data_IF_868674474753
#
_entry.id   IF_868674474753
#
_cell.length_a   1.000
_cell.length_b   1.000
_cell.length_c   1.000
_cell.angle_alpha   90.00
_cell.angle_beta   90.00
_cell.angle_gamma   90.00
#
_symmetry.space_group_name_H-M   'P 1'
#
loop_
_entity.id
_entity.type
_entity.pdbx_description
1 polymer ?
#
# COMPACT_ATOMS: atom_id res chain seq x y z
N UNK A 1 -7.93 22.70 -11.75
CA UNK A 1 -6.56 22.67 -12.03
C UNK A 1 -5.73 21.90 -10.28
N UNK A 2 -5.98 20.48 -10.59
CA UNK A 2 -5.75 20.01 -8.41
C UNK A 2 -4.14 19.98 -9.35
N UNK A 3 -3.72 20.42 -7.95
CA UNK A 3 -2.15 21.07 -8.13
C UNK A 3 -1.33 19.88 -7.52
N UNK A 4 -0.19 19.67 -8.20
CA UNK A 4 0.81 19.12 -8.08
C UNK A 4 1.28 18.82 -6.58
N UNK A 5 1.22 19.91 -5.86
CA UNK A 5 1.28 19.78 -4.40
C UNK A 5 0.54 18.90 -3.70
N UNK A 6 -0.86 19.00 -3.98
CA UNK A 6 -1.94 18.06 -3.08
C UNK A 6 -1.76 16.73 -3.75
N UNK A 7 -1.33 16.03 -4.56
CA UNK A 7 -0.92 14.72 -4.91
C UNK A 7 0.52 14.06 -4.18
N UNK A 8 1.41 15.15 -4.46
CA UNK A 8 2.81 15.09 -3.61
C UNK A 8 2.38 14.48 -2.12
N UNK A 9 1.72 15.20 -1.30
CA UNK A 9 0.91 15.05 -0.17
C UNK A 9 0.00 13.68 0.15
N UNK A 10 -0.33 13.42 -0.80
CA UNK A 10 -1.09 12.46 -0.59
C UNK A 10 -0.44 11.12 -1.00
N UNK A 11 0.54 11.23 -1.67
CA UNK A 11 1.79 10.45 -1.94
C UNK A 11 2.47 10.06 -0.98
N UNK A 12 2.83 10.61 -0.11
CA UNK A 12 3.46 11.21 1.08
C UNK A 12 2.64 10.12 2.14
N UNK A 13 1.53 10.85 2.58
CA UNK A 13 0.68 10.17 3.22
C UNK A 13 0.48 8.44 3.07
N UNK A 14 0.18 8.10 2.14
CA UNK A 14 0.31 6.74 1.43
C UNK A 14 1.09 6.13 1.50
N UNK A 15 2.49 6.16 1.44
CA UNK A 15 3.92 5.92 1.99
C UNK A 15 3.96 5.80 3.31
N UNK A 16 3.95 6.81 3.99
CA UNK A 16 3.18 6.77 5.52
C UNK A 16 2.56 5.86 6.41
N UNK A 17 1.58 5.00 5.61
CA UNK A 17 0.79 4.23 6.31
C UNK A 17 1.72 3.36 5.65
N UNK A 18 2.44 3.23 4.51
CA UNK A 18 2.39 1.36 3.99
C UNK A 18 3.39 1.33 5.23
N UNK A 19 4.51 2.30 5.46
CA UNK A 19 5.55 2.23 6.52
C UNK A 19 5.37 1.73 7.50
N UNK A 20 4.31 1.95 8.14
CA UNK A 20 3.72 2.12 9.63
C UNK A 20 3.28 0.69 9.46
N UNK A 21 2.97 -0.11 8.27
CA UNK A 21 1.97 -1.36 8.61
C UNK A 21 2.74 -2.29 8.11
N UNK A 22 4.08 -2.30 7.41
CA UNK A 22 5.31 -2.82 7.89
C UNK A 22 5.89 -2.91 8.52
N UNK A 23 6.13 -1.87 9.00
CA UNK A 23 7.07 -2.39 10.51
C UNK A 23 5.85 -2.84 11.78
N UNK A 24 4.95 -2.35 11.40
CA UNK A 24 4.04 -3.04 12.79
C UNK A 24 4.22 -4.92 12.46
N UNK A 25 3.93 -5.09 11.07
CA UNK A 25 4.01 -6.80 10.91
C UNK A 25 5.30 -7.21 11.27
N UNK A 26 6.11 -7.03 10.45
CA UNK A 26 7.64 -7.34 10.22
C UNK A 26 8.59 -6.81 11.26
N UNK A 27 8.07 -5.42 11.86
CA UNK A 27 9.73 -4.40 12.78
C UNK A 27 10.04 -3.94 11.71
N UNK A 28 11.17 -3.15 12.40
CA UNK A 28 12.25 -2.15 11.51
C UNK A 28 13.19 -3.04 10.63
N UNK A 29 13.96 -4.05 10.82
CA UNK A 29 14.65 -4.81 10.02
C UNK A 29 14.36 -5.42 8.69
N UNK A 30 13.49 -6.30 9.33
CA UNK A 30 12.43 -7.12 8.08
C UNK A 30 11.68 -6.15 7.47
N UNK A 31 11.79 -4.71 7.12
CA UNK A 31 10.79 -3.96 6.83
C UNK A 31 11.78 -3.07 5.80
N UNK A 32 13.24 -3.15 5.95
CA UNK A 32 14.41 -2.93 5.33
C UNK A 32 14.88 -4.08 3.95
N UNK A 33 14.65 -5.08 4.71
CA UNK A 33 14.78 -5.84 3.47
C UNK A 33 13.51 -6.20 2.74
N UNK A 34 12.54 -5.80 2.34
CA UNK A 34 10.98 -5.61 1.93
C UNK A 34 11.72 -3.90 0.65
N UNK A 35 12.29 -2.98 1.57
CA UNK A 35 12.73 -2.10 0.81
C UNK A 35 13.58 -1.94 -0.01
N UNK A 36 14.66 -2.99 -0.04
CA UNK A 36 15.93 -3.61 -0.25
C UNK A 36 15.35 -4.08 -1.48
N UNK A 37 14.53 -5.09 -1.10
CA UNK A 37 14.11 -5.69 -2.49
C UNK A 37 13.19 -5.12 -3.95
N UNK A 38 12.04 -4.31 -3.09
CA UNK A 38 11.53 -3.27 -3.87
C UNK A 38 12.66 -2.42 -4.65
N UNK A 39 13.55 -1.66 -3.99
CA UNK A 39 14.45 -0.57 -4.81
C UNK A 39 15.33 -1.54 -5.78
N UNK A 40 15.95 -3.26 -5.26
CA UNK A 40 17.22 -3.01 -6.25
C UNK A 40 16.28 -4.32 -7.24
N UNK A 41 14.98 -4.69 -7.08
CA UNK A 41 14.31 -5.47 -8.04
C UNK A 41 13.17 -4.57 -9.35
N UNK A 42 12.55 -3.56 -8.54
CA UNK A 42 11.71 -2.64 -9.42
C UNK A 42 11.94 -1.07 -9.24
N UNK A 43 13.15 -1.01 -8.97
CA UNK A 43 13.36 0.31 -8.98
C UNK A 43 12.77 1.35 -8.14
N UNK A 44 12.22 0.53 -6.96
CA UNK A 44 11.01 1.58 -6.19
C UNK A 44 11.63 2.33 -5.24
N UNK A 45 11.42 3.33 -5.41
CA UNK A 45 12.06 4.30 -3.33
C UNK A 45 10.49 4.08 -2.57
N UNK A 46 11.14 4.22 -1.22
CA UNK A 46 9.51 4.06 -0.29
C UNK A 46 9.00 5.40 -0.67
N UNK A 47 9.21 6.59 -1.17
CA UNK A 47 8.64 7.60 -1.25
C UNK A 47 7.79 7.67 -2.68
N UNK A 48 7.77 6.59 -3.32
CA UNK A 48 7.27 6.65 -4.49
C UNK A 48 6.55 5.86 -4.61
N UNK A 49 6.08 4.66 -3.64
CA UNK A 49 5.64 3.98 -3.52
C UNK A 49 3.92 4.33 -3.95
N UNK A 50 3.24 5.59 -3.49
CA UNK A 50 2.17 6.13 -3.38
C UNK A 50 1.81 6.02 -4.95
N UNK A 51 2.52 6.61 -5.86
CA UNK A 51 2.90 6.69 -7.27
C UNK A 51 2.75 5.36 -8.24
N UNK A 52 3.19 4.36 -7.83
CA UNK A 52 4.01 3.48 -8.01
C UNK A 52 3.17 2.30 -7.45
N UNK A 53 1.80 2.49 -7.46
CA UNK A 53 1.33 0.95 -6.76
C UNK A 53 1.25 -0.25 -7.07
N UNK A 54 0.68 -0.34 -8.29
CA UNK A 54 1.29 -1.95 -8.92
C UNK A 54 2.90 -2.12 -8.67
N UNK A 55 3.72 -1.69 -9.02
CA UNK A 55 5.21 -2.37 -8.37
C UNK A 55 5.57 -2.22 -7.02
N UNK A 56 4.65 -1.66 -6.24
CA UNK A 56 4.52 -2.05 -4.90
C UNK A 56 3.87 -3.43 -4.55
N UNK A 57 2.64 -3.57 -5.18
CA UNK A 57 1.85 -4.68 -5.07
C UNK A 57 3.08 -6.03 -5.20
N UNK A 58 3.13 -5.89 -6.87
CA UNK A 58 4.11 -7.07 -7.38
C UNK A 58 5.46 -7.07 -6.60
N UNK A 59 6.24 -6.27 -6.20
CA UNK A 59 7.07 -6.73 -5.78
C UNK A 59 7.04 -7.03 -4.08
N UNK A 60 5.47 -6.86 -3.55
CA UNK A 60 5.54 -7.39 -2.21
C UNK A 60 5.05 -8.20 -2.09
N UNK A 61 4.38 -9.22 -3.75
CA UNK A 61 3.92 -10.48 -3.61
C UNK A 61 5.33 -11.45 -3.97
N UNK A 62 6.06 -10.65 -4.96
CA UNK A 62 7.01 -11.65 -5.22
C UNK A 62 8.23 -11.58 -4.22
N UNK A 63 8.20 -10.78 -3.05
CA UNK A 63 9.34 -11.02 -2.06
C UNK A 63 7.98 -12.26 -0.71
N UNK A 64 6.79 -12.11 -0.43
CA UNK A 64 6.45 -12.57 0.63
C UNK A 64 5.50 -13.81 0.06
N UNK A 65 5.59 -13.81 -1.47
CA UNK A 65 4.38 -15.03 -1.97
C UNK A 65 3.13 -14.48 -1.28
N UNK A 66 2.13 -15.57 -0.79
CA UNK A 66 0.92 -15.90 -0.56
C UNK A 66 0.95 -14.90 0.77
N UNK A 67 1.86 -14.79 0.91
CA UNK A 67 2.08 -13.73 2.82
C UNK A 67 1.52 -12.34 2.56
N UNK A 68 1.72 -11.88 1.06
CA UNK A 68 1.60 -10.59 0.64
C UNK A 68 0.24 -10.08 0.80
N UNK A 69 -0.97 -10.89 0.51
CA UNK A 69 -2.03 -10.63 0.95
C UNK A 69 -2.72 -10.61 2.07
N UNK A 70 -1.87 -11.45 3.12
CA UNK A 70 -2.46 -10.54 4.53
C UNK A 70 -2.11 -9.21 5.02
N UNK A 71 -0.94 -9.13 4.13
CA UNK A 71 0.04 -7.04 4.58
C UNK A 71 -1.28 -5.78 3.78
N UNK A 72 -1.26 -6.32 2.70
CA UNK A 72 -2.63 -5.85 1.32
C UNK A 72 -3.63 -5.36 2.11
N UNK A 73 -4.08 -6.43 3.24
CA UNK A 73 -5.14 -6.25 3.70
C UNK A 73 -4.92 -5.12 4.97
N UNK A 74 -3.93 -5.22 5.64
CA UNK A 74 -3.67 -4.45 6.67
C UNK A 74 -3.62 -3.13 6.07
N UNK A 75 -2.78 -2.92 4.99
CA UNK A 75 -2.73 -1.49 4.49
C UNK A 75 -3.99 -1.01 4.07
N UNK A 76 -4.69 -1.76 3.73
CA UNK A 76 -6.06 -0.70 3.04
C UNK A 76 -6.98 -0.40 4.16
N UNK A 77 -6.72 -1.99 5.47
CA UNK A 77 -7.86 -0.58 6.56
C UNK A 77 -7.02 0.13 7.48
N UNK A 78 -5.67 0.33 7.43
CA UNK A 78 -5.31 1.20 7.98
C UNK A 78 -5.44 2.39 7.20
N UNK A 79 -5.34 2.69 5.85
CA UNK A 79 -5.66 3.45 4.91
C UNK A 79 -6.95 4.42 5.39
N UNK A 80 -8.14 3.40 5.09
CA UNK A 80 -9.43 3.54 5.33
C UNK A 80 -10.20 3.87 6.61
N UNK A 81 -8.99 3.86 7.71
CA UNK A 81 -9.72 4.38 9.10
C UNK A 81 -8.39 5.37 9.13
N UNK A 82 -7.90 5.88 8.39
CA UNK A 82 -6.72 7.15 8.37
C UNK A 82 -7.49 8.47 7.72
N UNK A 83 -8.31 8.17 6.64
CA UNK A 83 -9.41 8.60 5.64
C UNK A 83 -10.49 9.34 6.24
N UNK A 84 -11.15 8.43 7.46
CA UNK A 84 -12.33 8.97 7.86
C UNK A 84 -13.60 8.24 7.30
N UNK A 85 -13.37 7.69 6.07
CA UNK A 85 -13.88 6.76 5.08
C UNK A 85 -14.26 5.38 6.22
N UNK A 86 -15.15 5.06 7.18
CA UNK A 86 -15.63 3.94 7.53
C UNK A 86 -16.57 3.30 6.68
N UNK A 87 -16.29 3.01 5.69
CA UNK A 87 -17.24 2.16 4.89
C UNK A 87 -16.39 0.59 5.86
N UNK A 88 -17.12 0.03 6.54
CA UNK A 88 -16.96 -1.33 6.79
C UNK A 88 -16.30 -2.17 5.58
N UNK A 89 -15.27 -2.63 5.31
CA UNK A 89 -15.04 -3.90 4.54
C UNK A 89 -15.64 -4.67 5.21
N UNK A 90 -17.01 -4.97 4.81
CA UNK A 90 -17.33 -5.91 5.24
C UNK A 90 -16.73 -7.09 4.75
N UNK A 91 -15.84 -7.74 5.53
CA UNK A 91 -14.46 -9.18 4.99
C UNK A 91 -15.61 -10.34 4.87
N UNK A 92 -16.70 -10.36 3.91
CA UNK A 92 -17.58 -11.45 3.76
C UNK A 92 -16.98 -10.90 2.52
N UNK A 93 -16.21 -11.78 1.87
CA UNK A 93 -15.82 -13.33 1.13
C UNK A 93 -14.71 -13.39 0.25
N UNK A 94 -14.19 -14.81 0.56
CA UNK A 94 -12.93 -15.12 -0.26
C UNK A 94 -14.08 -15.69 -1.72
N UNK A 95 -14.40 -14.56 -2.59
CA UNK A 95 -15.07 -14.80 -3.69
C UNK A 95 -15.23 -13.66 -4.66
N UNK A 96 -14.39 -13.37 -5.47
CA UNK A 96 -14.18 -12.92 -6.67
C UNK A 96 -13.55 -11.84 -6.79
N UNK A 97 -12.36 -11.34 -6.77
CA UNK A 97 -11.41 -10.60 -6.91
C UNK A 97 -11.13 -9.06 -5.65
N UNK A 98 -10.42 -10.03 -5.18
CA UNK A 98 -9.45 -9.20 -4.00
C UNK A 98 -8.25 -7.92 -5.06
N UNK A 99 -8.88 -6.82 -5.42
CA UNK A 99 -7.69 -5.99 -6.06
C UNK A 99 -7.34 -5.20 -4.87
N UNK A 100 -5.98 -5.14 -4.36
CA UNK A 100 -5.27 -4.26 -4.03
C UNK A 100 -5.27 -3.63 -4.73
N UNK A 101 -4.81 -3.29 -5.62
CA UNK A 101 -4.08 -2.09 -6.57
C UNK A 101 -5.53 -1.54 -7.35
N UNK A 102 -6.56 -1.70 -7.26
CA UNK A 102 -7.88 -1.08 -7.86
C UNK A 102 -8.25 -0.69 -6.98
N UNK A 103 -8.22 -0.94 -5.56
CA UNK A 103 -8.97 -0.32 -4.05
C UNK A 103 -8.33 1.27 -4.56
N UNK A 104 -6.94 0.95 -3.97
CA UNK A 104 -5.52 1.91 -3.86
C UNK A 104 -5.65 3.11 -4.73
N UNK A 105 -5.87 2.72 -6.54
CA UNK A 105 -6.29 3.60 -7.08
C UNK A 105 -7.18 4.33 -7.12
N UNK A 106 -8.78 3.96 -6.52
CA UNK A 106 -9.83 4.63 -6.46
C UNK A 106 -9.80 5.18 -5.21
N UNK A 107 -9.02 5.04 -4.06
CA UNK A 107 -8.47 5.98 -3.22
C UNK A 107 -7.97 7.18 -3.71
N UNK A 108 -6.82 6.65 -4.30
CA UNK A 108 -5.90 8.02 -4.98
C UNK A 108 -6.55 8.87 -5.87
N UNK A 109 -7.69 8.77 -6.59
CA UNK A 109 -8.46 9.67 -7.32
C UNK A 109 -9.46 10.04 -6.84
N UNK A 110 -9.90 10.00 -5.43
CA UNK A 110 -11.40 10.61 -4.93
C UNK A 110 -10.85 11.96 -3.66
N UNK A 111 -9.39 11.71 -3.82
CA UNK A 111 -9.13 12.84 -2.42
C UNK A 111 -8.22 14.49 -3.58
#
# INVERSE_FOLDING_TARGET
>A
METLLDKNRYDTQVSSVIDRVLRQVFGEEATLLIYRHLERHYSLQRGEIGQKIELFAQGLEDFLKSGAIVVERKILEDISKSSGLTKRLELENVGDSWDFVSQMKTFLQNT
#
